data_IF_105529291437
#
_entry.id   IF_105529291437
#
_cell.length_a   1.000
_cell.length_b   1.000
_cell.length_c   1.000
_cell.angle_alpha   90.00
_cell.angle_beta   90.00
_cell.angle_gamma   90.00
#
_symmetry.space_group_name_H-M   'P 1'
#
loop_
_entity.id
_entity.type
_entity.pdbx_description
1 polymer ?
#
# COMPACT_ATOMS: atom_id res chain seq x y z
N UNK A 1 13.14 3.94 3.23
CA UNK A 1 11.67 4.10 3.67
C UNK A 1 10.76 2.78 3.34
N UNK A 2 9.29 2.75 3.35
CA UNK A 2 8.50 1.34 2.85
C UNK A 2 8.65 1.26 1.58
N UNK A 3 9.04 2.35 0.48
CA UNK A 3 8.80 1.75 -0.84
C UNK A 3 10.71 0.99 -1.11
N UNK A 4 11.42 1.35 -0.54
CA UNK A 4 12.52 1.02 -0.86
C UNK A 4 12.54 -0.84 -0.21
N UNK A 5 12.18 -0.72 0.86
CA UNK A 5 11.79 -1.91 1.85
C UNK A 5 11.14 -3.29 0.53
N UNK A 6 10.34 -2.55 0.33
CA UNK A 6 9.16 -3.53 -0.42
C UNK A 6 9.98 -3.80 -2.35
N UNK A 7 10.97 -2.98 -2.67
CA UNK A 7 11.10 -2.83 -4.07
C UNK A 7 12.33 -4.08 -3.33
N UNK A 8 13.11 -3.83 -2.19
CA UNK A 8 14.37 -4.73 -2.06
C UNK A 8 13.61 -6.09 -2.10
N UNK A 9 12.41 -6.17 -1.95
CA UNK A 9 11.79 -7.85 -1.27
C UNK A 9 11.88 -8.31 -3.13
N UNK A 10 11.17 -7.28 -4.10
CA UNK A 10 11.29 -8.15 -4.91
C UNK A 10 12.46 -8.04 -6.13
N UNK A 11 13.39 -7.07 -5.84
CA UNK A 11 14.42 -7.49 -6.52
C UNK A 11 15.33 -8.67 -6.10
N UNK A 12 15.30 -8.74 -4.78
CA UNK A 12 15.98 -9.93 -3.95
C UNK A 12 15.51 -11.46 -4.84
N UNK A 13 13.97 -10.95 -4.99
CA UNK A 13 13.35 -12.18 -5.41
C UNK A 13 13.77 -13.11 -6.87
N UNK A 14 13.49 -11.89 -7.96
CA UNK A 14 13.17 -12.34 -9.12
C UNK A 14 14.22 -11.35 -9.89
N UNK A 15 15.27 -10.46 -9.49
CA UNK A 15 16.49 -9.68 -10.22
C UNK A 15 17.98 -10.82 -10.69
N UNK A 16 18.26 -10.56 -11.91
CA UNK A 16 19.00 -11.21 -12.56
C UNK A 16 20.54 -10.30 -11.26
N UNK A 17 21.76 -10.88 -11.69
CA UNK A 17 22.94 -10.63 -10.57
C UNK A 17 23.04 -9.04 -11.26
N UNK A 18 23.31 -8.89 -12.57
CA UNK A 18 23.45 -7.59 -12.71
C UNK A 18 22.53 -6.32 -12.33
N UNK A 19 21.37 -6.69 -12.18
CA UNK A 19 20.21 -5.40 -11.68
C UNK A 19 20.46 -5.52 -10.02
N UNK A 20 20.48 -7.06 -9.50
CA UNK A 20 20.73 -7.07 -8.07
C UNK A 20 22.03 -6.04 -7.95
N UNK A 21 23.29 -5.91 -8.43
CA UNK A 21 24.58 -5.33 -8.12
C UNK A 21 24.18 -4.16 -8.36
N UNK A 22 23.46 -3.62 -9.61
CA UNK A 22 22.82 -1.81 -9.93
C UNK A 22 21.97 -1.25 -9.31
N UNK A 23 20.98 -2.17 -8.74
CA UNK A 23 19.35 -1.41 -7.91
C UNK A 23 19.45 -1.88 -6.73
N UNK A 24 19.77 -3.53 -6.59
CA UNK A 24 19.52 -3.70 -5.17
C UNK A 24 20.09 -3.40 -3.70
N UNK A 25 21.89 -3.41 -4.01
CA UNK A 25 22.62 -3.04 -3.11
C UNK A 25 23.02 -1.48 -3.27
N UNK A 26 22.63 -0.63 -4.10
CA UNK A 26 22.76 0.47 -3.59
C UNK A 26 21.19 0.99 -2.93
N UNK A 27 19.76 0.70 -3.49
CA UNK A 27 18.57 0.73 -2.99
C UNK A 27 18.66 0.16 -1.40
N UNK A 28 19.75 -0.64 -0.59
CA UNK A 28 19.86 -0.91 0.30
C UNK A 28 20.66 -0.46 1.22
N UNK A 29 21.56 -0.06 0.84
CA UNK A 29 22.47 0.98 1.30
C UNK A 29 22.04 2.60 1.48
N UNK A 30 20.46 2.77 0.58
CA UNK A 30 19.76 4.46 1.10
C UNK A 30 20.47 5.15 -0.41
N UNK A 31 21.44 4.69 -1.28
CA UNK A 31 21.73 5.73 -2.26
C UNK A 31 21.11 5.91 -3.70
N UNK A 32 20.16 4.88 -3.52
CA UNK A 32 19.11 5.34 -4.61
C UNK A 32 17.64 5.03 -4.28
N UNK A 33 16.81 5.37 -5.05
CA UNK A 33 14.85 5.59 -4.73
C UNK A 33 14.65 5.32 -5.67
N UNK A 34 13.38 3.92 -5.43
CA UNK A 34 12.48 3.51 -6.52
C UNK A 34 11.46 3.94 -6.60
N UNK A 35 10.92 3.94 -7.72
CA UNK A 35 9.35 3.63 -8.13
C UNK A 35 8.64 2.43 -8.66
N UNK A 36 7.50 2.81 -8.40
CA UNK A 36 6.71 1.83 -8.88
C UNK A 36 5.78 2.28 -9.90
N UNK A 37 5.23 2.06 -11.09
CA UNK A 37 4.15 1.98 -11.84
C UNK A 37 3.59 1.28 -12.35
N UNK A 38 2.32 0.67 -11.36
CA UNK A 38 0.85 0.29 -11.74
C UNK A 38 -0.44 0.88 -12.01
N UNK A 39 -0.63 1.62 -11.35
CA UNK A 39 -1.67 2.43 -11.46
C UNK A 39 -1.81 3.11 -12.94
N UNK A 40 -3.29 3.37 -13.62
CA UNK A 40 -3.04 4.03 -14.67
C UNK A 40 -4.72 5.10 -14.65
N UNK A 41 -4.47 6.10 -14.99
CA UNK A 41 -5.62 7.26 -15.30
C UNK A 41 -7.29 6.52 -15.40
N UNK A 42 -7.11 5.96 -16.41
CA UNK A 42 -7.91 5.66 -17.17
C UNK A 42 -8.74 4.28 -17.33
N UNK A 43 -8.36 3.82 -16.50
CA UNK A 43 -8.64 2.45 -16.15
C UNK A 43 -9.07 2.25 -14.48
N UNK A 44 -9.95 1.20 -13.82
CA UNK A 44 -10.44 0.89 -12.49
C UNK A 44 -9.34 -0.24 -12.29
N UNK A 45 -8.04 0.71 -12.00
CA UNK A 45 -6.60 0.11 -11.37
C UNK A 45 -6.57 -1.03 -10.24
N UNK A 46 -7.98 -1.04 -9.42
CA UNK A 46 -8.41 -1.82 -8.66
C UNK A 46 -8.58 -3.74 -8.84
N UNK A 47 -8.83 -3.24 -10.38
CA UNK A 47 -9.18 -4.11 -11.21
C UNK A 47 -7.97 -4.38 -12.08
N UNK A 48 -6.59 -4.67 -11.54
CA UNK A 48 -5.45 -4.71 -12.99
C UNK A 48 -5.43 -5.38 -14.02
N UNK A 49 -6.50 -6.15 -13.95
CA UNK A 49 -6.26 -7.10 -15.63
C UNK A 49 -6.77 -5.94 -16.69
N UNK A 50 -7.54 -4.77 -16.10
CA UNK A 50 -7.86 -3.69 -17.55
C UNK A 50 -6.63 -2.68 -17.61
N UNK A 51 -5.48 -3.11 -17.08
CA UNK A 51 -4.61 -2.26 -17.41
C UNK A 51 -4.09 -2.33 -18.97
N UNK A 52 -3.51 -0.82 -19.41
CA UNK A 52 -3.69 -0.49 -20.93
C UNK A 52 -2.47 -0.33 -21.52
N UNK A 53 -1.14 -0.20 -20.14
CA UNK A 53 0.28 0.14 -21.10
C UNK A 53 0.65 -0.98 -21.64
N UNK A 54 1.39 -0.85 -22.80
CA UNK A 54 1.96 -2.01 -23.37
C UNK A 54 3.36 -2.14 -23.10
N UNK A 55 4.22 -3.18 -23.24
CA UNK A 55 5.28 -3.38 -23.81
C UNK A 55 5.75 -4.66 -25.12
N UNK A 56 6.23 -4.17 -25.67
CA UNK A 56 6.62 -5.07 -27.12
C UNK A 56 7.56 -5.59 -27.16
N UNK A 57 8.02 -6.98 -27.39
CA UNK A 57 9.44 -6.68 -27.61
C UNK A 57 9.88 -7.57 -29.18
N UNK A 58 10.67 -6.37 -29.07
CA UNK A 58 11.30 -6.80 -31.08
C UNK A 58 12.83 -6.30 -30.54
N UNK A 59 12.78 -7.56 -31.85
CA UNK A 59 14.46 -7.55 -31.75
C UNK A 59 15.33 -7.37 -30.41
N UNK A 60 15.00 -7.64 -29.45
CA UNK A 60 15.97 -7.97 -28.60
C UNK A 60 15.64 -6.78 -27.47
N UNK A 61 14.65 -5.71 -27.73
CA UNK A 61 14.16 -4.46 -27.24
C UNK A 61 12.88 -4.76 -27.23
N UNK A 62 12.42 -4.22 -25.69
CA UNK A 62 11.25 -3.36 -25.15
C UNK A 62 10.96 -2.29 -25.46
N UNK A 63 9.88 -1.96 -26.02
CA UNK A 63 9.32 -0.87 -26.22
C UNK A 63 7.68 -0.65 -25.43
N UNK A 64 7.72 0.29 -24.73
CA UNK A 64 7.17 0.55 -23.81
C UNK A 64 5.94 1.86 -24.37
N UNK A 65 4.70 1.51 -24.05
CA UNK A 65 3.99 2.63 -24.32
C UNK A 65 2.59 2.77 -23.53
N UNK A 66 2.09 4.37 -22.99
CA UNK A 66 1.22 4.38 -21.94
C UNK A 66 1.71 5.03 -20.69
N UNK A 67 0.20 5.23 -19.87
CA UNK A 67 0.59 6.07 -18.81
C UNK A 67 0.40 5.43 -17.31
N UNK A 68 0.93 6.11 -16.75
CA UNK A 68 0.80 5.54 -15.07
C UNK A 68 1.01 6.54 -14.28
N UNK A 69 -0.16 6.87 -13.47
CA UNK A 69 -0.43 7.46 -12.44
C UNK A 69 -0.15 7.03 -10.86
N UNK A 70 0.07 7.93 -9.66
CA UNK A 70 0.76 7.74 -8.58
C UNK A 70 1.47 7.08 -8.04
N UNK A 71 2.92 7.64 -9.90
CA UNK A 71 3.81 6.62 -9.43
C UNK A 71 5.22 7.35 -8.34
N UNK A 72 5.01 6.98 -7.29
CA UNK A 72 5.16 7.61 -6.02
C UNK A 72 6.71 7.83 -6.19
N UNK A 73 7.27 9.08 -6.17
CA UNK A 73 8.78 9.62 -6.02
C UNK A 73 9.10 9.07 -7.52
N UNK A 74 8.58 9.39 -8.66
CA UNK A 74 9.24 9.12 -10.01
C UNK A 74 10.06 10.19 -10.08
N UNK A 75 9.85 11.35 -9.41
CA UNK A 75 11.07 12.57 -10.04
C UNK A 75 12.20 12.18 -9.11
N UNK A 76 12.58 11.52 -8.56
CA UNK A 76 13.81 11.15 -7.84
C UNK A 76 14.18 9.78 -7.52
N UNK A 77 13.11 8.95 -8.62
CA UNK A 77 13.62 7.44 -8.58
C UNK A 77 15.03 7.46 -9.52
N UNK A 78 15.90 6.52 -9.25
CA UNK A 78 16.69 5.82 -9.85
C UNK A 78 15.94 5.02 -11.36
N UNK A 79 15.15 4.00 -10.95
CA UNK A 79 14.26 3.75 -12.01
C UNK A 79 12.92 3.26 -11.24
N UNK A 80 11.56 2.72 -12.21
CA UNK A 80 10.73 2.49 -12.04
C UNK A 80 10.38 0.94 -12.55
N UNK A 81 10.01 0.35 -11.45
CA UNK A 81 9.69 -1.09 -12.33
C UNK A 81 7.62 -0.72 -12.36
N UNK A 82 7.80 -1.31 -13.70
CA UNK A 82 6.90 -1.19 -14.47
C UNK A 82 5.64 -2.63 -15.13
N UNK A 83 4.81 -2.30 -14.27
CA UNK A 83 3.42 -3.26 -15.02
C UNK A 83 2.86 -3.36 -16.14
N UNK A 84 3.50 -4.15 -17.26
CA UNK A 84 3.15 -3.63 -18.54
C UNK A 84 2.68 -5.02 -19.27
N UNK A 85 1.57 -4.88 -20.29
CA UNK A 85 0.57 -5.85 -20.86
C UNK A 85 2.00 -6.29 -22.38
N UNK A 86 2.17 -7.34 -22.13
CA UNK A 86 3.42 -7.90 -22.97
C UNK A 86 2.64 -9.51 -23.30
N UNK A 87 1.47 -9.77 -22.87
CA UNK A 87 1.02 -10.90 -23.77
C UNK A 87 -0.36 -10.55 -24.16
N UNK A 88 -0.73 -10.42 -25.53
CA UNK A 88 -1.74 -9.53 -25.69
C UNK A 88 -3.02 -10.33 -25.48
N UNK A 89 -2.80 -11.38 -26.35
CA UNK A 89 -3.87 -12.61 -25.96
C UNK A 89 -4.03 -13.69 -25.03
N UNK A 90 -3.11 -13.65 -24.23
CA UNK A 90 -3.21 -14.43 -23.03
C UNK A 90 -4.18 -14.25 -22.14
N UNK A 91 -4.61 -15.06 -20.93
CA UNK A 91 -5.73 -14.60 -19.79
C UNK A 91 -5.17 -13.97 -19.08
N UNK A 92 -6.31 -13.14 -18.62
CA UNK A 92 -5.82 -11.69 -18.28
C UNK A 92 -4.41 -11.57 -17.01
N UNK A 93 -4.78 -13.08 -16.11
CA UNK A 93 -3.48 -13.00 -15.15
C UNK A 93 -2.11 -13.15 -15.80
N UNK A 94 -2.08 -13.58 -16.61
CA UNK A 94 -0.83 -14.56 -17.58
C UNK A 94 -0.25 -13.23 -18.60
N UNK A 95 -1.25 -11.88 -18.81
CA UNK A 95 -1.09 -11.28 -19.48
C UNK A 95 0.40 -10.39 -19.17
N UNK A 96 0.48 -10.04 -18.17
CA UNK A 96 1.41 -8.73 -17.36
C UNK A 96 2.77 -8.95 -17.30
N UNK A 97 3.84 -8.38 -17.57
CA UNK A 97 5.11 -8.33 -17.22
C UNK A 97 5.88 -7.47 -16.35
N UNK A 98 6.80 -7.54 -15.33
CA UNK A 98 7.49 -6.33 -14.87
C UNK A 98 8.77 -5.97 -15.41
N UNK A 99 8.64 -4.87 -15.86
CA UNK A 99 9.93 -4.45 -16.68
C UNK A 99 10.42 -3.44 -15.67
N UNK A 100 11.65 -3.13 -15.22
CA UNK A 100 12.69 -2.51 -15.03
C UNK A 100 13.29 -1.05 -16.07
N UNK A 101 12.69 0.13 -15.74
CA UNK A 101 12.57 1.30 -16.30
C UNK A 101 13.50 2.68 -16.33
N UNK A 102 14.96 2.95 -16.40
CA UNK A 102 15.48 3.63 -15.52
C UNK A 102 15.03 5.12 -15.82
N UNK A 103 14.50 6.04 -15.40
CA UNK A 103 14.41 7.24 -15.20
C UNK A 103 14.46 8.30 -15.87
N UNK A 104 16.20 7.95 -16.15
CA UNK A 104 17.03 8.71 -17.44
C UNK A 104 16.73 8.80 -18.85
N UNK A 105 15.86 7.13 -19.00
CA UNK A 105 15.50 6.99 -20.62
C UNK A 105 14.35 8.33 -21.30
N UNK A 106 14.88 8.65 -22.56
CA UNK A 106 14.19 9.98 -23.22
C UNK A 106 13.15 9.51 -23.46
N UNK A 107 12.18 8.59 -23.34
CA UNK A 107 10.62 8.13 -23.33
C UNK A 107 10.01 8.24 -22.37
N UNK A 108 11.02 8.27 -21.23
CA UNK A 108 9.71 8.62 -19.72
C UNK A 108 10.11 9.65 -19.14
N UNK A 109 8.40 10.15 -19.65
CA UNK A 109 8.27 11.44 -19.24
C UNK A 109 7.60 11.94 -17.98
N UNK A 110 7.61 12.75 -17.01
CA UNK A 110 6.86 12.96 -15.95
C UNK A 110 6.23 14.36 -16.31
N UNK A 111 4.65 13.92 -16.46
CA UNK A 111 3.62 15.18 -16.54
C UNK A 111 3.19 15.65 -15.35
N UNK A 112 3.03 15.36 -14.74
CA UNK A 112 2.69 16.69 -13.55
C UNK A 112 3.14 15.84 -12.24
N UNK A 113 2.96 16.48 -11.31
CA UNK A 113 2.84 16.05 -10.06
C UNK A 113 0.76 15.46 -9.45
N UNK A 114 0.56 14.70 -9.01
CA UNK A 114 -0.53 14.61 -8.39
C UNK A 114 -1.36 15.02 -7.04
N UNK A 115 -1.20 16.42 -6.60
CA UNK A 115 -1.42 16.35 -5.42
C UNK A 115 -2.87 15.46 -4.40
N UNK A 116 -2.88 14.92 -3.39
CA UNK A 116 -3.94 14.68 -3.13
C UNK A 116 -4.38 15.73 -1.80
N UNK A 117 -5.44 15.26 -1.73
CA UNK A 117 -6.53 16.03 -0.55
C UNK A 117 -5.51 17.44 -0.44
N UNK A 118 -4.94 18.16 -1.90
CA UNK A 118 -4.62 19.53 -1.63
C UNK A 118 -2.79 19.23 -1.09
N UNK A 119 -2.28 18.19 -0.75
CA UNK A 119 -0.96 18.07 -0.33
C UNK A 119 0.04 17.53 -1.92
N UNK A 120 0.93 18.49 -2.05
CA UNK A 120 2.01 17.62 -2.92
C UNK A 120 2.63 16.76 -2.17
N UNK A 121 2.42 15.30 -2.31
CA UNK A 121 2.93 13.95 -1.89
C UNK A 121 4.49 13.49 -2.21
N UNK A 122 4.53 13.76 -3.64
CA UNK A 122 5.75 13.16 -4.64
C UNK A 122 4.62 12.20 -5.36
N UNK A 123 3.41 11.80 -5.69
CA UNK A 123 2.71 11.82 -6.96
C UNK A 123 2.70 11.62 -7.72
N UNK A 124 3.23 11.02 -9.18
CA UNK A 124 3.44 11.87 -10.30
C UNK A 124 2.48 10.23 -11.52
N UNK A 125 2.25 11.58 -12.71
CA UNK A 125 1.14 11.33 -13.64
C UNK A 125 2.84 10.80 -14.74
N UNK A 126 3.11 9.35 -14.80
CA UNK A 126 4.33 9.46 -15.96
C UNK A 126 3.64 8.51 -17.02
N UNK A 127 4.11 9.01 -18.33
CA UNK A 127 3.98 8.81 -19.53
C UNK A 127 5.12 7.83 -19.89
N UNK A 128 4.93 7.04 -20.53
CA UNK A 128 6.11 6.07 -21.76
C UNK A 128 5.42 6.32 -22.98
N UNK A 129 6.92 7.01 -23.28
CA UNK A 129 6.54 7.48 -25.00
C UNK A 129 7.76 6.87 -25.48
N UNK A 130 7.34 5.18 -26.42
CA UNK A 130 8.39 4.86 -26.92
C UNK A 130 9.66 4.59 -26.12
N UNK A 131 9.37 3.98 -24.58
CA UNK A 131 10.56 3.81 -24.02
C UNK A 131 11.23 2.56 -24.20
N UNK A 132 12.17 2.50 -24.87
CA UNK A 132 13.22 1.54 -25.43
C UNK A 132 13.78 1.09 -24.19
N UNK A 133 14.23 -0.04 -23.65
CA UNK A 133 15.15 -0.72 -22.98
C UNK A 133 15.54 -2.09 -23.34
N UNK A 134 16.22 -3.12 -22.77
CA UNK A 134 16.83 -4.63 -23.36
C UNK A 134 15.86 -5.37 -22.78
N UNK A 135 15.97 -6.91 -23.62
CA UNK A 135 15.39 -7.97 -23.31
C UNK A 135 15.24 -8.13 -21.98
N UNK A 136 17.06 -7.57 -21.66
CA UNK A 136 17.55 -8.04 -19.98
C UNK A 136 16.41 -7.19 -18.83
N UNK A 137 16.25 -6.26 -18.95
CA UNK A 137 15.09 -5.19 -18.43
C UNK A 137 13.92 -6.00 -17.64
N UNK A 138 13.58 -7.04 -18.19
CA UNK A 138 12.75 -8.04 -17.69
C UNK A 138 12.81 -8.47 -15.97
N UNK A 139 12.17 -7.91 -15.12
CA UNK A 139 11.73 -8.51 -13.63
C UNK A 139 11.17 -10.13 -13.88
N UNK A 140 12.14 -11.03 -13.53
CA UNK A 140 11.60 -12.45 -13.67
C UNK A 140 10.82 -12.69 -14.61
N UNK A 141 10.07 -13.93 -14.78
CA UNK A 141 9.58 -14.79 -15.73
C UNK A 141 8.48 -13.78 -16.31
N UNK A 142 8.44 -14.10 -17.69
CA UNK A 142 7.29 -13.24 -18.71
C UNK A 142 5.82 -13.55 -18.16
N UNK A 143 5.19 -12.67 -18.68
CA UNK A 143 3.74 -12.55 -17.93
C UNK A 143 3.08 -12.99 -16.23
N UNK A 144 4.08 -13.20 -15.57
CA UNK A 144 4.02 -13.25 -13.79
C UNK A 144 3.94 -12.09 -13.32
N UNK A 145 4.10 -10.94 -14.13
CA UNK A 145 4.05 -9.76 -12.97
C UNK A 145 2.66 -9.65 -11.98
N UNK A 146 1.39 -10.20 -11.79
CA UNK A 146 0.83 -10.63 -10.64
C UNK A 146 1.49 -10.92 -9.83
N UNK A 147 2.32 -12.21 -9.78
CA UNK A 147 3.09 -13.04 -8.96
C UNK A 147 3.74 -11.80 -8.04
N UNK A 148 4.60 -11.27 -8.84
CA UNK A 148 5.58 -10.40 -8.78
C UNK A 148 5.23 -9.03 -8.39
N UNK A 149 4.05 -8.41 -8.21
CA UNK A 149 3.94 -7.34 -7.79
C UNK A 149 2.99 -8.38 -6.13
N UNK A 150 2.42 -8.93 -5.85
CA UNK A 150 1.73 -9.71 -4.99
C UNK A 150 2.85 -9.65 -3.58
N UNK A 151 4.13 -10.24 -4.35
CA UNK A 151 5.07 -10.68 -3.63
C UNK A 151 6.02 -9.09 -2.81
N UNK A 152 5.49 -7.80 -3.55
CA UNK A 152 5.86 -7.00 -3.17
C UNK A 152 4.60 -6.21 -2.13
N UNK A 153 3.68 -6.23 -2.47
CA UNK A 153 2.74 -5.56 -1.95
C UNK A 153 1.62 -6.37 -0.80
N UNK A 154 2.20 -7.55 -0.56
CA UNK A 154 1.70 -8.34 0.97
C UNK A 154 2.30 -7.74 2.16
N UNK A 155 3.77 -7.67 1.83
CA UNK A 155 4.30 -7.33 3.21
C UNK A 155 4.31 -5.86 3.41
N UNK A 156 4.58 -5.22 2.44
CA UNK A 156 3.77 -4.11 2.11
C UNK A 156 2.20 -3.02 2.86
N UNK A 157 1.27 -3.55 2.95
CA UNK A 157 0.48 -3.80 3.86
C UNK A 157 0.96 -3.84 5.63
N UNK A 158 1.46 -4.80 5.89
CA UNK A 158 1.20 -4.91 7.11
C UNK A 158 2.44 -3.91 7.27
N UNK A 159 3.45 -3.22 6.19
CA UNK A 159 4.54 -2.19 6.98
C UNK A 159 3.63 -0.72 7.05
N UNK A 160 2.22 -0.78 6.25
CA UNK A 160 1.35 0.19 6.42
C UNK A 160 0.43 0.33 7.93
N UNK A 161 0.23 -1.01 8.23
CA UNK A 161 -0.40 -1.19 9.86
C UNK A 161 0.37 -0.28 10.62
N UNK A 162 1.44 -1.13 10.83
CA UNK A 162 2.23 -0.85 11.70
C UNK A 162 2.87 0.88 11.62
N UNK A 163 2.74 1.73 10.73
CA UNK A 163 2.37 2.85 10.54
C UNK A 163 1.50 3.67 11.10
N UNK A 164 0.45 3.24 10.89
CA UNK A 164 -0.69 3.92 11.13
C UNK A 164 -1.15 3.45 12.79
N UNK A 165 -0.81 2.30 12.81
CA UNK A 165 -0.66 1.97 14.43
C UNK A 165 0.04 3.35 15.55
N UNK A 166 1.56 3.63 14.55
CA UNK A 166 1.92 4.75 15.49
C UNK A 166 1.80 6.00 15.14
N UNK A 167 0.69 6.60 14.26
CA UNK A 167 -0.02 7.33 13.80
C UNK A 167 -1.09 7.72 14.58
N UNK A 168 -1.68 6.56 15.10
CA UNK A 168 -2.88 6.20 15.64
C UNK A 168 -2.37 6.53 17.24
N UNK A 169 -1.57 6.00 17.64
CA UNK A 169 -1.08 6.18 18.74
C UNK A 169 -0.79 8.14 19.25
N UNK A 170 -0.24 8.42 18.51
CA UNK A 170 -0.06 9.73 18.28
C UNK A 170 -1.21 10.92 18.41
N UNK A 171 -2.69 10.24 17.57
CA UNK A 171 -3.21 11.41 17.51
C UNK A 171 -4.47 10.95 19.30
N UNK A 172 -4.25 9.38 19.35
CA UNK A 172 -4.79 9.45 20.70
C UNK A 172 -3.80 10.08 22.04
N UNK A 173 -2.69 10.19 22.15
CA UNK A 173 -2.04 10.97 23.00
C UNK A 173 -2.03 12.57 22.98
N UNK A 174 -2.19 12.97 22.10
CA UNK A 174 -3.06 14.47 21.74
C UNK A 174 -4.50 14.64 22.05
N UNK A 175 -5.44 13.59 21.81
CA UNK A 175 -6.61 13.72 22.50
C UNK A 175 -6.64 13.77 23.61
N UNK A 176 -6.05 13.05 24.10
CA UNK A 176 -5.55 12.81 26.21
C UNK A 176 -5.00 14.12 26.99
N UNK A 177 -4.10 14.34 26.01
CA UNK A 177 -3.76 15.66 26.34
C UNK A 177 -4.84 16.68 26.37
N UNK A 178 -5.47 16.82 25.80
CA UNK A 178 -6.16 18.17 24.97
C UNK A 178 -6.88 17.76 26.17
N UNK A 179 -7.50 17.04 26.43
CA UNK A 179 -8.80 16.31 27.54
C UNK A 179 -8.11 16.79 28.76
N UNK A 180 -7.13 17.01 29.18
CA UNK A 180 -6.61 17.37 30.17
C UNK A 180 -6.65 18.80 30.21
N UNK A 181 -5.86 19.59 29.43
CA UNK A 181 -5.73 20.72 29.24
C UNK A 181 -6.77 21.67 28.97
N UNK A 182 -8.02 21.83 28.73
CA UNK A 182 -9.38 22.06 28.60
C UNK A 182 -10.37 21.93 29.49
N UNK A 183 -11.25 23.02 29.86
CA UNK A 183 -12.24 22.72 30.33
C UNK A 183 -12.88 24.01 29.43
N UNK A 184 -14.23 23.21 30.17
CA UNK A 184 -15.60 23.98 29.28
C UNK A 184 -17.02 23.81 30.41
N UNK A 185 -17.75 24.80 30.43
CA UNK A 185 -18.58 24.84 31.18
C UNK A 185 -18.38 24.42 32.43
N UNK A 186 -17.39 25.09 32.92
CA UNK A 186 -16.68 25.41 34.06
C UNK A 186 -16.24 23.84 34.97
N UNK A 187 -16.25 22.29 33.59
CA UNK A 187 -15.59 21.68 34.11
C UNK A 187 -14.34 20.95 32.91
N UNK A 188 -13.06 20.21 33.08
CA UNK A 188 -12.38 19.95 32.68
C UNK A 188 -12.78 18.58 31.62
N UNK A 189 -12.45 18.75 30.05
CA UNK A 189 -12.96 18.25 29.06
C UNK A 189 -13.26 16.39 29.97
N UNK A 190 -12.28 15.73 30.10
CA UNK A 190 -11.62 14.67 30.96
C UNK A 190 -13.11 13.99 31.92
N UNK A 191 -13.93 14.89 32.45
CA UNK A 191 -15.58 15.01 33.02
C UNK A 191 -16.36 14.71 32.16
N UNK A 192 -16.30 14.73 31.07
CA UNK A 192 -17.13 14.75 29.58
C UNK A 192 -17.46 13.61 29.32
N UNK A 193 -18.53 12.53 29.49
CA UNK A 193 -18.57 11.32 29.47
C UNK A 193 -18.85 10.85 28.04
N UNK A 194 -19.42 12.12 26.92
CA UNK A 194 -19.31 11.75 25.66
C UNK A 194 -17.40 11.49 24.79
N UNK A 195 -16.74 12.47 25.56
CA UNK A 195 -15.54 12.28 25.39
C UNK A 195 -14.53 11.22 25.82
N UNK A 196 -15.64 11.03 27.07
CA UNK A 196 -14.54 9.04 27.84
C UNK A 196 -15.06 8.42 26.52
N UNK A 197 -15.95 7.95 26.17
CA UNK A 197 -16.42 7.30 24.80
C UNK A 197 -15.18 7.30 23.77
N UNK A 198 -15.12 8.69 23.74
CA UNK A 198 -14.01 8.58 22.47
C UNK A 198 -12.57 7.86 23.00
N UNK A 199 -12.04 7.87 23.81
CA UNK A 199 -11.00 7.56 24.50
C UNK A 199 -11.07 5.61 24.62
N UNK A 200 -12.00 5.19 24.65
CA UNK A 200 -11.95 4.26 25.60
C UNK A 200 -12.25 3.55 23.71
N UNK A 201 -13.25 3.86 22.85
CA UNK A 201 -13.60 3.80 21.52
C UNK A 201 -11.97 3.26 21.16
N UNK A 202 -10.80 4.50 21.18
CA UNK A 202 -9.57 4.79 20.33
C UNK A 202 -9.23 3.42 20.55
N UNK A 203 -9.01 3.29 22.54
CA UNK A 203 -8.06 2.35 22.71
C UNK A 203 -8.31 0.71 22.09
N UNK A 204 -9.85 0.92 22.35
CA UNK A 204 -10.08 -0.38 21.82
C UNK A 204 -9.53 -1.09 20.26
N UNK A 205 -9.81 0.20 19.51
CA UNK A 205 -9.61 0.20 17.96
C UNK A 205 -8.30 -0.22 17.91
N UNK A 206 -7.17 0.44 18.27
CA UNK A 206 -5.72 0.38 18.44
C UNK A 206 -5.44 -0.57 18.64
N UNK A 207 -6.15 -1.20 20.02
CA UNK A 207 -5.60 -2.47 20.49
C UNK A 207 -5.84 -3.59 20.02
N UNK A 208 -7.61 -4.08 18.75
CA UNK A 208 -7.86 -4.79 18.03
C UNK A 208 -7.30 -4.56 16.79
N UNK A 209 -6.60 -3.55 16.41
CA UNK A 209 -5.64 -3.55 15.04
C UNK A 209 -4.34 -4.01 15.19
N UNK A 210 -3.67 -3.58 16.26
CA UNK A 210 -2.19 -3.98 16.80
C UNK A 210 -2.06 -5.51 16.78
N UNK A 211 -3.24 -6.39 17.26
CA UNK A 211 -3.12 -7.47 17.65
C UNK A 211 -3.49 -8.64 16.03
N UNK A 212 -4.44 -7.81 15.55
CA UNK A 212 -4.43 -8.48 14.27
C UNK A 212 -3.09 -8.41 13.30
N UNK A 213 -2.19 -7.56 13.29
CA UNK A 213 -1.18 -6.83 12.45
C UNK A 213 -0.06 -7.84 13.03
N UNK A 214 0.03 -7.90 14.70
CA UNK A 214 1.05 -9.15 15.04
C UNK A 214 1.02 -10.33 14.43
N UNK A 215 -0.56 -10.60 14.27
CA UNK A 215 -1.16 -12.16 13.88
C UNK A 215 -0.71 -12.34 12.32
N UNK A 216 -1.34 -11.35 11.59
CA UNK A 216 -0.38 -11.30 10.17
C UNK A 216 0.83 -11.15 10.25
N UNK A 217 1.90 -10.31 10.88
CA UNK A 217 3.14 -10.81 10.79
C UNK A 217 3.58 -11.87 11.15
N UNK A 218 2.95 -12.45 12.44
CA UNK A 218 3.56 -13.86 13.19
C UNK A 218 3.22 -15.07 12.27
N UNK A 219 2.02 -15.15 11.37
CA UNK A 219 1.96 -15.60 9.78
C UNK A 219 3.15 -16.08 9.28
N UNK A 220 3.51 -14.89 8.40
CA UNK A 220 4.65 -14.45 7.57
C UNK A 220 5.76 -15.13 7.82
N UNK A 221 5.88 -14.72 9.10
CA UNK A 221 6.86 -15.36 10.09
C UNK A 221 7.14 -17.18 10.06
N UNK A 222 6.36 -17.80 9.58
CA UNK A 222 5.45 -19.49 9.63
C UNK A 222 5.67 -20.09 8.48
N UNK A 223 5.74 -18.98 7.93
CA UNK A 223 6.18 -19.29 6.05
C UNK A 223 4.42 -19.45 5.19
N UNK A 224 3.30 -18.45 6.01
CA UNK A 224 1.86 -18.83 5.77
C UNK A 224 1.96 -16.93 4.57
N UNK A 225 1.22 -17.55 3.72
CA UNK A 225 0.90 -16.53 2.88
C UNK A 225 0.13 -15.17 3.67
N UNK A 226 -0.75 -15.48 4.54
CA UNK A 226 -1.47 -14.64 5.46
C UNK A 226 -2.35 -13.88 4.89
N UNK A 227 -3.06 -14.30 3.62
CA UNK A 227 -3.87 -13.29 2.97
C UNK A 227 -5.11 -12.97 3.39
N UNK A 228 -5.65 -13.48 4.71
CA UNK A 228 -6.80 -13.06 5.19
C UNK A 228 -6.72 -12.51 5.70
N UNK A 229 -5.33 -12.24 6.56
CA UNK A 229 -5.20 -11.78 8.06
C UNK A 229 -4.47 -10.07 7.27
N UNK A 230 -3.60 -10.26 6.00
CA UNK A 230 -3.12 -9.30 5.43
C UNK A 230 -4.52 -8.73 4.94
N UNK A 231 -5.94 -9.00 4.25
CA UNK A 231 -6.91 -8.40 4.18
C UNK A 231 -7.60 -7.74 5.07
N UNK A 232 -8.00 -8.35 6.16
CA UNK A 232 -8.31 -7.97 7.59
C UNK A 232 -8.06 -6.05 8.24
N UNK A 233 -6.63 -6.92 8.10
CA UNK A 233 -5.71 -5.61 8.82
C UNK A 233 -5.66 -4.14 7.69
N UNK A 234 -5.90 -4.40 6.43
CA UNK A 234 -5.63 -3.32 5.66
C UNK A 234 -7.07 -2.28 5.80
N UNK A 235 -8.11 -3.47 6.04
CA UNK A 235 -9.22 -2.36 6.29
C UNK A 235 -9.83 -2.02 7.57
N UNK A 236 -9.42 -2.93 8.72
CA UNK A 236 -9.55 -1.98 10.14
C UNK A 236 -8.39 -1.40 10.62
N UNK A 237 -7.23 -1.62 10.57
CA UNK A 237 -6.21 -0.87 10.50
C UNK A 237 -6.80 0.68 9.80
N UNK A 238 -6.66 0.95 8.63
CA UNK A 238 -7.18 2.21 7.78
C UNK A 238 -8.31 3.01 8.53
N UNK A 239 -9.65 1.82 9.13
CA UNK A 239 -10.40 2.68 9.53
C UNK A 239 -10.29 3.20 10.81
N UNK A 240 -9.37 1.87 11.70
CA UNK A 240 -8.73 2.27 13.10
C UNK A 240 -8.12 4.05 12.78
N UNK A 241 -6.87 3.96 12.42
CA UNK A 241 -6.42 5.24 11.57
C UNK A 241 -7.44 6.50 11.69
N UNK A 242 -8.40 6.24 10.97
CA UNK A 242 -9.24 7.61 10.11
C UNK A 242 -9.91 8.22 11.33
N UNK A 243 -10.44 7.03 12.14
CA UNK A 243 -12.08 7.22 13.25
C UNK A 243 -11.44 7.81 14.65
N UNK A 244 -9.70 7.63 15.04
CA UNK A 244 -8.53 8.18 15.97
C UNK A 244 -8.14 9.46 15.71
N UNK A 245 -7.93 9.59 14.69
CA UNK A 245 -7.49 10.94 14.34
C UNK A 245 -8.74 12.03 14.18
N UNK A 246 -10.01 11.61 13.88
CA UNK A 246 -10.68 12.13 13.67
C UNK A 246 -11.62 12.30 15.04
N UNK A 247 -11.62 11.73 16.09
CA UNK A 247 -12.22 12.00 17.36
C UNK A 247 -10.90 12.88 17.97
N UNK A 248 -9.56 13.07 17.72
CA UNK A 248 -8.76 13.90 18.40
C UNK A 248 -9.42 15.44 17.87
N UNK A 249 -9.10 15.43 16.45
CA UNK A 249 -9.26 16.67 15.46
C UNK A 249 -10.95 17.12 16.45
N UNK A 250 -11.89 16.51 16.58
CA UNK A 250 -12.83 16.93 17.51
C UNK A 250 -12.63 17.16 19.19
N UNK A 251 -11.79 16.78 19.50
CA UNK A 251 -11.53 17.14 21.55
C UNK A 251 -11.11 18.49 20.89
N UNK A 252 -10.08 18.51 20.18
CA UNK A 252 -9.17 19.85 19.59
C UNK A 252 -9.62 21.09 19.38
N UNK A 253 -11.52 20.70 18.97
CA UNK A 253 -12.19 22.25 18.50
C UNK A 253 -11.66 22.63 16.74
N UNK A 254 -11.61 23.72 16.32
CA UNK A 254 -11.07 24.31 15.70
C UNK A 254 -9.45 24.61 15.28
N UNK A 255 -8.77 24.41 16.46
CA UNK A 255 -7.33 24.06 17.06
C UNK A 255 -6.90 22.88 16.21
N UNK A 256 -7.77 21.57 16.27
CA UNK A 256 -7.33 20.52 15.44
C UNK A 256 -7.72 20.58 13.90
N UNK A 257 -8.32 21.32 13.28
CA UNK A 257 -8.29 21.74 12.14
C UNK A 257 -6.67 22.90 11.31
N UNK A 258 -6.17 23.37 12.09
CA UNK A 258 -5.08 24.30 12.28
C UNK A 258 -4.02 23.72 11.95
N UNK A 259 -3.15 24.05 11.12
CA UNK A 259 -1.37 24.02 11.62
C UNK A 259 -0.52 23.36 12.47
N UNK A 260 -1.41 24.19 13.88
CA UNK A 260 -1.23 24.36 14.92
C UNK A 260 -0.48 22.76 15.35
N UNK A 261 -2.04 21.62 15.03
CA UNK A 261 -1.16 21.00 15.50
C UNK A 261 -1.12 20.21 14.21
N UNK A 262 -0.40 18.58 14.44
CA UNK A 262 -0.61 17.57 13.22
C UNK A 262 -1.56 16.96 13.13
N UNK A 263 -2.61 17.12 13.49
CA UNK A 263 -4.25 16.38 13.25
C UNK A 263 -4.62 16.72 11.67
N UNK A 264 -4.86 18.01 11.20
CA UNK A 264 -5.15 18.14 10.05
C UNK A 264 -4.34 17.44 8.53
N UNK A 265 -3.07 17.16 8.88
CA UNK A 265 -2.12 16.58 8.10
C UNK A 265 -2.50 15.14 8.30
N UNK A 266 -1.94 15.12 9.53
CA UNK A 266 -2.38 13.22 9.53
C UNK A 266 -3.80 12.63 9.11
N UNK A 267 -5.12 13.41 9.58
CA UNK A 267 -6.29 13.52 8.70
C UNK A 267 -6.71 13.16 7.15
N UNK A 268 -5.87 13.90 6.80
CA UNK A 268 -5.76 13.85 4.98
C UNK A 268 -4.89 12.31 4.40
N UNK A 269 -4.03 12.20 5.50
CA UNK A 269 -3.41 10.85 5.29
C UNK A 269 -3.76 9.51 5.42
N UNK A 270 -4.71 10.10 6.23
CA UNK A 270 -5.70 8.71 6.87
C UNK A 270 -6.43 8.78 6.07
N UNK A 271 -7.32 9.29 5.06
CA UNK A 271 -8.10 9.33 4.24
C UNK A 271 -7.69 7.91 2.87
N UNK A 272 -5.93 8.28 2.61
CA UNK A 272 -5.73 8.05 1.50
C UNK A 272 -5.57 6.28 1.73
N UNK A 273 -5.30 5.96 3.00
CA UNK A 273 -5.56 4.30 3.57
C UNK A 273 -6.27 3.89 3.29
N UNK A 274 -7.44 4.19 2.95
CA UNK A 274 -8.66 3.24 2.70
C UNK A 274 -8.41 2.77 1.10
N UNK A 275 -7.49 3.73 0.11
CA UNK A 275 -7.55 3.37 -1.01
C UNK A 275 -6.36 2.84 -1.55
N UNK A 276 -5.22 3.26 -1.26
CA UNK A 276 -4.31 2.56 -1.91
C UNK A 276 -3.90 1.48 -1.16
N UNK A 277 -2.44 0.47 -1.95
CA UNK A 277 -2.68 -0.75 -1.93
C UNK A 277 -4.06 -1.80 -2.11
N UNK A 278 -5.06 -1.65 -2.66
CA UNK A 278 -6.05 -2.26 -2.41
C UNK A 278 -7.06 -1.02 -1.88
N UNK A 279 -8.33 -0.76 -2.49
CA UNK A 279 -9.44 -0.14 -1.85
C UNK A 279 -10.13 -1.13 -0.61
N UNK A 280 -10.78 -0.88 0.11
CA UNK A 280 -11.33 -1.98 1.31
C UNK A 280 -12.13 -2.44 0.85
N UNK A 281 -13.15 -1.88 -0.12
CA UNK A 281 -14.36 -3.28 -1.21
C UNK A 281 -13.18 -4.58 -1.48
N UNK A 282 -12.39 -4.23 -2.11
CA UNK A 282 -11.45 -4.83 -2.85
C UNK A 282 -10.79 -6.67 -1.97
N UNK A 283 -10.04 -5.83 -0.48
CA UNK A 283 -9.92 -6.47 0.63
C UNK A 283 -11.15 -7.70 1.52
N UNK A 284 -12.29 -6.84 1.27
CA UNK A 284 -13.60 -7.17 2.25
C UNK A 284 -13.94 -8.20 0.92
N UNK A 285 -14.09 -8.11 -0.10
CA UNK A 285 -14.19 -9.28 -0.99
C UNK A 285 -13.45 -10.49 -1.22
N UNK A 286 -12.38 -9.76 -1.00
CA UNK A 286 -11.70 -11.16 -1.08
C UNK A 286 -11.15 -12.17 -0.06
N UNK A 287 -11.25 -11.10 1.44
CA UNK A 287 -10.94 -12.17 2.57
C UNK A 287 -12.83 -12.71 2.60
N UNK A 288 -13.73 -12.20 1.88
CA UNK A 288 -14.64 -12.79 2.32
C UNK A 288 -14.82 -14.23 1.49
N UNK A 289 -14.53 -14.05 -0.08
CA UNK A 289 -14.92 -15.09 -0.99
C UNK A 289 -14.12 -16.34 -0.32
N UNK A 290 -12.27 -15.94 0.18
CA UNK A 290 -11.57 -16.86 0.76
C UNK A 290 -12.11 -17.95 2.06
N UNK A 291 -12.98 -17.36 3.09
CA UNK A 291 -13.64 -17.47 3.76
C UNK A 291 -14.77 -19.00 3.41
N UNK A 292 -15.71 -18.19 2.49
CA UNK A 292 -16.47 -18.39 2.04
C UNK A 292 -16.12 -20.11 1.26
N UNK A 293 -15.31 -19.90 0.18
CA UNK A 293 -14.79 -20.61 -0.15
C UNK A 293 -14.28 -21.88 0.47
N UNK A 294 -13.75 -22.00 1.40
CA UNK A 294 -13.33 -22.64 2.29
C UNK A 294 -14.23 -23.53 3.19
N UNK A 295 -15.53 -23.15 3.47
CA UNK A 295 -16.38 -23.68 4.11
C UNK A 295 -17.46 -24.50 2.76
N UNK A 296 -17.25 -24.18 1.67
CA UNK A 296 -17.43 -25.06 0.33
C UNK A 296 -16.78 -25.80 0.37
N UNK A 297 -15.69 -26.22 0.06
CA UNK A 297 -14.95 -27.44 -0.12
C UNK A 297 -14.51 -28.01 1.40
N UNK A 298 -14.80 -27.74 2.76
CA UNK A 298 -14.19 -28.36 4.06
C UNK A 298 -15.15 -28.49 4.83
N UNK A 299 -16.62 -27.79 5.14
CA UNK A 299 -17.59 -27.60 5.70
C UNK A 299 -17.72 -26.44 6.93
N UNK A 300 -18.34 -26.89 7.75
CA UNK A 300 -17.74 -25.80 8.99
C UNK A 300 -16.59 -26.51 9.53
N UNK A 301 -15.85 -25.13 10.48
CA UNK A 301 -14.51 -24.99 11.10
C UNK A 301 -13.85 -24.04 11.12
N UNK A 302 -14.09 -23.35 10.35
CA UNK A 302 -13.38 -22.10 10.18
C UNK A 302 -12.44 -21.67 11.97
N UNK A 303 -11.59 -21.69 12.42
CA UNK A 303 -10.74 -21.51 13.16
C UNK A 303 -10.09 -19.95 13.05
N UNK A 304 -10.37 -19.25 13.73
CA UNK A 304 -9.35 -17.61 13.40
C UNK A 304 -7.61 -17.63 14.45
N UNK A 305 -7.67 -18.42 15.32
CA UNK A 305 -6.65 -19.00 16.52
C UNK A 305 -5.63 -19.83 15.74
N UNK A 306 -6.19 -21.34 15.27
CA UNK A 306 -5.44 -21.74 14.87
C UNK A 306 -5.63 -22.69 13.38
N UNK A 307 -5.22 -22.30 12.54
CA UNK A 307 -5.61 -22.93 10.97
C UNK A 307 -4.45 -23.25 10.33
N UNK A 308 -4.67 -24.77 10.05
CA UNK A 308 -3.99 -25.54 9.35
C UNK A 308 -3.74 -24.46 8.19
N UNK A 309 -2.10 -24.21 7.36
CA UNK A 309 -2.18 -23.88 6.42
C UNK A 309 -2.17 -24.62 5.08
N UNK A 310 -2.53 -26.34 5.20
CA UNK A 310 -2.91 -26.86 4.20
C UNK A 310 -4.72 -26.29 3.85
N UNK A 311 -5.38 -25.88 4.42
CA UNK A 311 -6.67 -25.61 4.22
C UNK A 311 -7.00 -24.35 3.53
N UNK A 312 -6.07 -23.61 3.07
CA UNK A 312 -6.12 -22.30 3.14
C UNK A 312 -5.79 -22.04 1.36
N UNK A 313 -5.03 -23.07 0.88
CA UNK A 313 -4.33 -23.22 -0.89
C UNK A 313 -5.61 -22.82 -1.60
#
# INVERSE_FOLDING_TARGET
GTHSLQDSIMLREFASPHWRDQYLEPLVQGEIFPSFGMTEPDVASSDPTQLQTTAILDNGTWKINGTKWFTTGAARAAYTTVMCRTELDAPSHGAFSMIIVPTDNPGYKIVRETPVLGINGGHYEVKYDNVEVPEENLLGPRGQGFIIAQKRLGPGRIFHCMRWLGQAQRAFDLLCERMHERETFGTPLTKKQLLQKFVFDSACEIQASRHLTLDAAKRIDQGDDARIEIGLIKVVGAEMLHNVIDRAIQVHGAKGLTDDTPLSLMYRHAREARIYDGPDEVHVQSVARRILKNYENNGPGWDFGERDASLVS
#
